data_IF_383169481281
#
_entry.id   IF_383169481281
#
_cell.length_a   1.000
_cell.length_b   1.000
_cell.length_c   1.000
_cell.angle_alpha   90.00
_cell.angle_beta   90.00
_cell.angle_gamma   90.00
#
_symmetry.space_group_name_H-M   'P 1'
#
loop_
_entity.id
_entity.type
_entity.pdbx_description
1 polymer ?
#
# COMPACT_ATOMS: atom_id res chain seq x y z
N UNK A 1 -2.01 9.65 -7.52
CA UNK A 1 -2.41 8.25 -7.23
C UNK A 1 -3.74 7.99 -7.62
N UNK A 2 -4.09 6.99 -8.10
CA UNK A 2 -5.45 6.67 -9.02
C UNK A 2 -6.86 6.68 -8.00
N UNK A 3 -7.18 8.03 -8.11
CA UNK A 3 -8.40 8.30 -6.66
C UNK A 3 -9.23 6.77 -6.99
N UNK A 4 -10.23 6.87 -8.15
CA UNK A 4 -11.30 5.90 -8.50
C UNK A 4 -10.76 4.93 -7.09
N UNK A 5 -9.44 4.03 -7.57
CA UNK A 5 -9.01 3.09 -6.89
C UNK A 5 -8.86 3.42 -5.50
N UNK A 6 -8.35 3.79 -4.87
CA UNK A 6 -8.26 4.15 -3.98
C UNK A 6 -9.28 4.67 -2.57
N UNK A 7 -10.21 4.99 -3.51
CA UNK A 7 -11.62 5.45 -3.11
C UNK A 7 -12.66 3.59 -2.77
N UNK A 8 -12.37 2.93 -3.94
CA UNK A 8 -12.62 1.57 -3.77
C UNK A 8 -12.50 0.94 -2.60
N UNK A 9 -10.96 0.87 -2.57
CA UNK A 9 -10.38 0.72 -0.86
C UNK A 9 -11.20 1.15 0.06
N UNK A 10 -11.04 2.28 0.25
CA UNK A 10 -11.65 3.39 1.20
C UNK A 10 -12.87 2.60 1.61
N UNK A 11 -13.82 2.32 0.81
CA UNK A 11 -15.35 1.74 0.76
C UNK A 11 -15.19 0.39 1.21
N UNK A 12 -14.51 -0.77 1.10
CA UNK A 12 -14.34 -1.80 1.48
C UNK A 12 -13.39 -1.84 2.86
N UNK A 13 -12.65 -1.10 3.21
CA UNK A 13 -12.32 -0.46 4.65
C UNK A 13 -13.36 -0.18 5.73
N UNK A 14 -14.04 0.69 5.11
CA UNK A 14 -15.30 1.42 5.97
C UNK A 14 -16.46 0.06 5.91
N UNK A 15 -16.75 -0.50 5.38
CA UNK A 15 -17.66 -1.66 5.10
C UNK A 15 -16.96 -2.66 6.46
N UNK A 16 -15.75 -2.76 6.49
CA UNK A 16 -15.31 -3.84 7.90
C UNK A 16 -14.76 -3.01 8.48
N UNK A 17 -15.42 -1.82 8.87
CA UNK A 17 -14.93 -0.73 10.21
C UNK A 17 -13.66 -0.64 10.25
N UNK A 18 -12.81 -0.62 9.28
CA UNK A 18 -11.51 -0.50 9.66
C UNK A 18 -11.08 1.54 8.92
N UNK A 19 -10.62 2.29 10.01
CA UNK A 19 -9.95 3.30 9.38
C UNK A 19 -8.93 3.33 9.18
N UNK A 20 -7.75 2.15 9.07
CA UNK A 20 -6.42 2.41 8.49
C UNK A 20 -5.96 1.55 8.05
N UNK A 21 -4.94 1.21 6.79
CA UNK A 21 -4.33 0.05 6.70
C UNK A 21 -2.91 0.66 5.57
N UNK A 22 -2.25 -0.29 6.14
CA UNK A 22 -0.70 -0.59 6.20
C UNK A 22 -0.69 -1.54 4.59
N UNK A 23 -0.67 -1.09 3.30
CA UNK A 23 -0.61 -1.64 1.81
C UNK A 23 1.32 -1.56 1.12
N UNK A 24 1.67 -3.21 1.60
CA UNK A 24 3.17 -3.01 1.62
C UNK A 24 3.77 -3.69 0.20
N UNK A 25 2.34 -4.81 -0.68
CA UNK A 25 2.84 -5.17 -1.65
C UNK A 25 3.06 -4.86 -2.98
N UNK A 26 4.36 -4.62 -3.60
CA UNK A 26 4.49 -3.63 -4.76
C UNK A 26 3.50 -3.54 -5.70
N UNK A 27 3.07 -4.89 -6.29
CA UNK A 27 2.09 -5.31 -7.40
C UNK A 27 0.97 -3.81 -6.68
N UNK A 28 0.74 -4.13 -5.39
CA UNK A 28 -0.79 -3.40 -4.63
C UNK A 28 -0.49 -1.66 -4.85
N UNK A 29 0.82 -1.58 -4.45
CA UNK A 29 1.16 -0.12 -4.35
C UNK A 29 1.35 0.51 -5.76
N UNK A 30 2.01 -0.09 -6.93
CA UNK A 30 1.67 0.11 -8.34
C UNK A 30 0.16 0.10 -8.91
N UNK A 31 -0.42 -0.30 -9.23
CA UNK A 31 -1.86 -0.23 -9.14
C UNK A 31 -2.88 0.83 -8.38
N UNK A 32 -2.09 0.89 -7.56
CA UNK A 32 -3.26 2.48 -6.52
C UNK A 32 -2.41 3.89 -7.07
N UNK A 33 -0.58 3.45 -7.56
CA UNK A 33 -0.25 4.29 -7.63
C UNK A 33 0.41 5.10 -8.97
N UNK A 34 0.47 3.71 -9.69
CA UNK A 34 0.90 4.14 -11.40
C UNK A 34 2.57 4.14 -11.36
N UNK A 35 3.09 3.35 -10.29
CA UNK A 35 4.72 3.67 -10.08
C UNK A 35 5.10 2.59 -9.41
N UNK A 36 6.03 1.49 -10.27
CA UNK A 36 5.90 0.67 -9.46
C UNK A 36 8.12 0.56 -8.82
N UNK A 37 7.51 0.31 -7.67
CA UNK A 37 9.04 0.31 -6.45
C UNK A 37 8.88 -0.79 -6.38
N UNK A 38 10.53 -1.82 -6.52
CA UNK A 38 10.75 -2.64 -5.85
C UNK A 38 11.88 -2.66 -4.81
N UNK A 39 11.38 -2.78 -3.37
CA UNK A 39 11.83 -2.13 -2.47
C UNK A 39 13.07 -2.81 -2.12
N UNK A 40 13.14 -4.41 -2.40
CA UNK A 40 14.16 -5.54 -1.90
C UNK A 40 14.34 -5.48 -0.32
N UNK A 41 14.89 -5.02 0.52
CA UNK A 41 14.86 -5.59 2.25
C UNK A 41 14.05 -4.14 2.41
N UNK A 42 14.20 -3.18 1.49
CA UNK A 42 14.07 -1.73 2.43
C UNK A 42 12.43 -1.85 2.74
N UNK A 43 11.90 -0.97 3.89
CA UNK A 43 10.88 -0.40 3.99
C UNK A 43 10.17 0.41 3.15
N UNK A 44 8.72 -0.43 2.34
CA UNK A 44 8.05 0.49 1.28
C UNK A 44 6.53 -0.09 2.39
N UNK A 45 5.77 0.96 2.30
CA UNK A 45 4.56 1.16 2.63
C UNK A 45 3.56 2.08 2.30
N UNK A 46 2.58 1.97 1.62
CA UNK A 46 1.99 2.72 1.11
C UNK A 46 1.01 2.86 2.66
N UNK A 47 0.38 3.61 3.66
CA UNK A 47 -0.68 3.94 4.89
C UNK A 47 -1.46 4.63 4.15
N UNK A 48 -2.55 3.84 3.99
CA UNK A 48 -4.35 4.86 3.93
C UNK A 48 -5.24 4.75 5.03
N UNK A 49 -5.30 5.75 5.09
CA UNK A 49 -6.77 6.24 6.39
C UNK A 49 -8.08 6.84 5.40
N UNK A 50 -9.43 6.42 6.40
CA UNK A 50 -10.34 7.16 6.27
C UNK A 50 -10.52 8.94 6.18
N UNK A 51 -9.40 9.25 7.10
CA UNK A 51 -9.44 10.75 6.71
C UNK A 51 -8.85 11.41 5.53
N UNK A 52 -8.48 10.28 4.64
CA UNK A 52 -7.50 11.37 3.56
C UNK A 52 -6.35 11.19 3.50
N UNK A 53 -5.62 11.43 5.01
CA UNK A 53 -4.24 11.61 4.83
C UNK A 53 -3.16 10.55 4.59
N UNK A 54 -3.49 10.14 3.59
CA UNK A 54 -2.58 8.93 2.78
C UNK A 54 -1.03 9.22 3.21
N UNK A 55 -0.16 8.51 3.15
CA UNK A 55 1.49 8.65 3.80
C UNK A 55 2.25 7.71 2.73
N UNK A 56 2.81 7.69 1.83
CA UNK A 56 3.58 6.92 1.51
C UNK A 56 5.44 7.08 1.90
N UNK A 57 5.42 5.53 2.66
CA UNK A 57 7.24 5.50 3.50
C UNK A 57 7.86 4.86 2.21
N UNK A 58 8.87 5.54 2.17
CA UNK A 58 9.97 5.02 1.07
C UNK A 58 11.22 6.08 1.04
N UNK A 59 12.59 4.72 0.60
CA UNK A 59 13.69 5.00 1.14
C UNK A 59 14.32 5.74 -0.17
N UNK A 60 14.85 6.76 0.13
CA UNK A 60 15.42 7.69 -0.28
C UNK A 60 16.12 7.63 -2.10
N UNK A 61 16.60 6.13 -2.19
CA UNK A 61 17.34 5.57 -3.46
C UNK A 61 16.38 5.04 -4.20
N UNK A 62 14.75 5.79 -3.78
CA UNK A 62 13.76 5.18 -5.38
C UNK A 62 13.15 7.25 -5.28
N UNK A 63 14.36 7.90 -6.14
CA UNK A 63 13.79 9.38 -5.90
C UNK A 63 12.34 9.51 -6.74
N UNK A 64 12.61 8.51 -7.58
CA UNK A 64 10.80 8.89 -8.81
C UNK A 64 9.86 8.38 -7.92
N UNK A 65 10.08 7.94 -6.92
CA UNK A 65 8.62 8.21 -6.05
C UNK A 65 7.97 9.45 -6.03
N UNK A 66 8.60 10.79 -5.98
CA UNK A 66 8.45 11.90 -5.68
C UNK A 66 7.60 12.24 -6.69
N UNK A 67 7.37 11.35 -7.97
CA UNK A 67 6.13 12.09 -9.15
C UNK A 67 4.91 11.08 -8.24
N UNK A 68 4.48 10.17 -7.40
CA UNK A 68 3.38 9.70 -6.76
C UNK A 68 2.81 10.75 -6.03
N UNK A 69 1.48 11.43 -6.53
CA UNK A 69 0.40 11.81 -6.05
C UNK A 69 0.23 11.77 -4.69
N UNK A 70 1.16 12.12 -3.40
CA UNK A 70 0.83 11.39 -2.12
C UNK A 70 1.58 12.20 -1.14
N UNK A 71 1.52 12.71 0.05
CA UNK A 71 2.21 12.78 0.81
C UNK A 71 3.59 11.38 1.20
N UNK A 72 4.91 11.95 0.91
CA UNK A 72 5.61 11.05 1.42
C UNK A 72 6.62 11.56 2.89
N UNK A 73 6.69 10.39 2.95
CA UNK A 73 8.20 9.94 4.55
C UNK A 73 9.24 9.11 4.14
N UNK A 74 10.34 10.12 3.97
CA UNK A 74 11.43 9.69 2.89
C UNK A 74 11.96 9.20 3.77
N UNK A 75 12.98 7.90 3.49
CA UNK A 75 13.51 7.06 4.69
C UNK A 75 14.75 6.64 4.56
N UNK A 76 16.05 6.16 4.88
CA UNK A 76 17.49 5.82 4.63
C UNK A 76 17.65 4.83 5.90
N UNK A 77 18.94 4.86 5.24
CA UNK A 77 19.37 2.83 5.81
C UNK A 77 19.59 3.25 7.38
N UNK A 78 19.84 4.26 7.76
CA UNK A 78 20.52 4.88 8.85
C UNK A 78 18.99 5.08 10.10
N UNK A 79 18.01 4.95 9.27
CA UNK A 79 16.55 5.48 10.57
C UNK A 79 16.03 4.04 10.47
N UNK A 80 15.56 4.10 11.98
CA UNK A 80 14.43 3.22 12.48
C UNK A 80 13.01 3.49 11.97
N UNK A 81 12.89 2.84 10.10
CA UNK A 81 11.66 3.05 9.76
C UNK A 81 10.34 2.67 9.99
N UNK A 82 10.47 1.56 10.64
CA UNK A 82 9.25 1.70 11.96
C UNK A 82 8.93 2.11 12.90
N UNK A 83 10.02 2.97 13.58
CA UNK A 83 9.25 3.74 14.59
C UNK A 83 8.88 4.94 13.95
N UNK A 84 9.31 5.08 13.04
CA UNK A 84 8.80 6.76 12.24
C UNK A 84 7.30 6.10 11.53
N UNK A 85 7.38 4.89 11.03
CA UNK A 85 5.80 4.44 10.93
C UNK A 85 4.79 4.49 11.87
N UNK A 86 5.56 3.78 12.78
CA UNK A 86 4.47 3.83 14.39
C UNK A 86 3.96 4.90 14.88
N UNK A 87 4.62 5.84 14.53
CA UNK A 87 3.95 7.72 14.72
C UNK A 87 3.04 8.41 14.14
N UNK A 88 2.44 7.36 13.28
CA UNK A 88 2.09 7.91 12.24
C UNK A 88 0.75 6.75 12.34
N UNK A 89 0.61 5.88 12.77
CA UNK A 89 -0.53 5.09 13.28
C UNK A 89 -1.46 5.39 13.91
N UNK A 90 -2.41 5.16 14.24
CA UNK A 90 -3.34 5.36 14.93
C UNK A 90 -3.50 4.32 16.11
N UNK A 91 -3.29 4.32 17.21
CA UNK A 91 -2.64 2.97 17.59
C UNK A 91 -3.79 2.49 18.61
N UNK A 92 -5.14 3.51 18.91
CA UNK A 92 -6.35 2.76 19.45
C UNK A 92 -7.16 2.20 18.67
N UNK A 93 -6.77 2.24 16.95
CA UNK A 93 -7.51 1.29 16.45
C UNK A 93 -6.75 -0.01 15.79
N UNK A 94 -7.59 -0.98 15.08
CA UNK A 94 -7.58 -1.73 14.19
C UNK A 94 -6.41 -1.33 13.15
N UNK A 95 -5.55 -2.21 12.78
CA UNK A 95 -4.48 -2.04 11.41
C UNK A 95 -5.02 -3.02 10.87
N UNK A 96 -5.17 -2.76 9.26
CA UNK A 96 -5.42 -3.93 8.14
C UNK A 96 -3.89 -3.70 7.92
N UNK A 97 -3.15 -4.75 7.42
CA UNK A 97 -2.15 -5.48 6.85
C UNK A 97 -2.17 -6.09 5.68
N UNK A 98 -1.78 -5.91 4.12
CA UNK A 98 -1.56 -6.85 3.24
C UNK A 98 -0.82 -8.02 3.28
N UNK A 99 -0.85 -9.15 2.77
CA UNK A 99 -0.40 -10.15 2.23
C UNK A 99 1.38 -10.19 2.27
N UNK A 100 1.86 -9.24 1.61
CA UNK A 100 3.56 -9.49 1.01
C UNK A 100 3.79 -8.73 1.88
N UNK A 101 4.39 -8.37 3.33
CA UNK A 101 5.43 -7.92 4.06
C UNK A 101 6.52 -8.80 4.88
N UNK A 102 7.75 -8.25 4.35
CA UNK A 102 8.45 -9.01 5.81
C UNK A 102 8.10 -9.25 7.02
N UNK A 103 7.79 -10.42 8.06
CA UNK A 103 7.53 -10.49 8.99
C UNK A 103 7.94 -9.86 9.91
N UNK A 104 9.39 -9.04 10.13
CA UNK A 104 10.25 -8.13 10.78
C UNK A 104 9.68 -6.91 11.27
N UNK A 105 9.16 -6.28 9.53
CA UNK A 105 8.20 -5.01 10.26
C UNK A 105 7.45 -5.24 10.60
N UNK A 106 6.22 -5.84 10.52
CA UNK A 106 4.98 -6.13 10.96
C UNK A 106 5.44 -7.17 12.60
N UNK A 107 6.05 -7.30 13.08
CA UNK A 107 6.89 -7.89 14.79
C UNK A 107 7.37 -6.23 15.17
N UNK A 108 8.27 -5.52 14.43
CA UNK A 108 8.72 -4.01 14.94
C UNK A 108 7.53 -3.02 15.24
N UNK A 109 6.15 -2.95 14.44
CA UNK A 109 4.84 -2.62 14.69
C UNK A 109 4.00 -3.27 15.87
N UNK A 110 4.31 -4.21 16.30
CA UNK A 110 3.74 -5.43 17.44
C UNK A 110 4.52 -4.61 18.74
N UNK A 111 6.04 -4.81 18.67
CA UNK A 111 6.22 -4.41 19.90
C UNK A 111 6.70 -2.95 19.97
N UNK A 112 6.60 -1.86 18.77
CA UNK A 112 5.94 -0.73 19.06
C UNK A 112 4.60 -0.40 19.64
N UNK A 113 3.63 -1.64 19.92
CA UNK A 113 2.27 -1.62 20.19
C UNK A 113 1.82 -0.22 19.16
N UNK A 114 1.73 -0.47 17.98
CA UNK A 114 1.63 1.19 16.99
C UNK A 114 0.18 0.95 16.30
N UNK A 115 -0.82 0.00 16.87
CA UNK A 115 -2.23 -0.36 16.25
C UNK A 115 -2.73 -0.90 18.20
N UNK A 116 -4.15 -0.73 18.15
CA UNK A 116 -5.02 -1.90 18.67
C UNK A 116 -4.54 -3.70 18.85
N UNK A 117 -5.04 -4.29 17.31
CA UNK A 117 -4.47 -5.18 16.94
C UNK A 117 -4.34 -4.86 15.68
N UNK A 118 -4.05 -6.32 14.91
CA UNK A 118 -3.36 -5.95 13.64
C UNK A 118 -4.15 -6.96 13.04
N UNK A 119 -4.86 -6.91 11.40
CA UNK A 119 -5.79 -7.56 11.36
C UNK A 119 -5.24 -7.86 9.38
N UNK A 120 -5.83 -9.00 8.92
CA UNK A 120 -5.46 -9.46 7.41
C UNK A 120 -6.08 -8.54 6.38
N UNK A 121 -5.85 -7.29 5.88
CA UNK A 121 -6.37 -6.78 4.89
C UNK A 121 -6.19 -7.04 3.25
N UNK A 122 -5.21 -8.08 2.92
CA UNK A 122 -5.11 -8.51 1.63
C UNK A 122 -6.66 -8.21 0.95
N UNK A 123 -7.70 -9.01 1.63
CA UNK A 123 -8.58 -9.02 0.63
C UNK A 123 -9.27 -8.01 -0.30
N UNK A 124 -8.86 -6.80 0.93
CA UNK A 124 -9.34 -5.25 0.45
C UNK A 124 -8.97 -5.03 -0.95
N UNK A 125 -7.85 -4.88 -1.17
CA UNK A 125 -7.15 -4.18 -2.46
C UNK A 125 -7.02 -5.27 -3.55
N UNK A 126 -7.02 -6.86 -3.42
CA UNK A 126 -7.70 -7.90 -3.85
C UNK A 126 -9.12 -7.90 -4.36
N UNK A 127 -9.96 -7.73 -3.88
CA UNK A 127 -11.53 -7.01 -4.25
C UNK A 127 -11.82 -6.41 -5.75
N UNK A 128 -10.46 -4.84 -5.16
CA UNK A 128 -10.42 -3.89 -6.16
C UNK A 128 -9.98 -4.20 -7.16
N UNK A 129 -8.64 -4.97 -7.27
CA UNK A 129 -8.11 -5.65 -8.71
C UNK A 129 -8.87 -6.45 -9.38
N UNK A 130 -9.88 -7.54 -8.73
CA UNK A 130 -10.31 -8.34 -9.34
C UNK A 130 -11.47 -7.82 -10.31
N UNK A 131 -12.01 -6.81 -10.19
CA UNK A 131 -12.73 -5.69 -11.35
C UNK A 131 -12.15 -5.55 -11.75
N UNK A 132 -11.73 -5.56 -13.25
CA UNK A 132 -10.55 -4.76 -14.34
C UNK A 132 -11.54 -3.14 -14.98
N UNK A 133 -11.43 -2.40 -14.79
CA UNK A 133 -11.59 -1.30 -15.56
C UNK A 133 -11.86 -1.39 -17.23
N UNK A 134 -11.90 -0.06 -17.36
CA UNK A 134 -11.98 -0.73 -19.02
C UNK A 134 -10.46 -0.19 -19.94
N UNK A 135 -9.62 0.66 -19.07
CA UNK A 135 -8.45 0.73 -19.91
C UNK A 135 -7.54 -0.71 -19.67
N UNK A 136 -7.58 -1.51 -18.29
CA UNK A 136 -6.73 -2.54 -17.48
C UNK A 136 -7.85 -3.47 -18.83
N UNK A 137 -8.63 -3.95 -19.40
CA UNK A 137 -9.49 -4.79 -20.24
C UNK A 137 -9.08 -4.08 -21.54
N UNK A 138 -8.44 -3.01 -22.02
CA UNK A 138 -7.69 -3.02 -23.26
C UNK A 138 -6.79 -3.45 -22.99
N UNK A 139 -5.94 -2.66 -21.87
CA UNK A 139 -4.48 -3.58 -21.97
C UNK A 139 -4.68 -5.08 -22.01
N UNK A 140 -5.12 -5.77 -21.55
CA UNK A 140 -5.31 -7.07 -21.18
C UNK A 140 -5.21 -7.75 -22.31
N UNK A 141 -6.31 -7.34 -23.28
CA UNK A 141 -6.57 -7.58 -24.82
C UNK A 141 -5.69 -7.64 -25.47
N UNK A 142 -5.27 -6.10 -25.71
CA UNK A 142 -3.82 -6.05 -26.06
C UNK A 142 -2.49 -6.79 -26.25
N UNK A 143 -2.80 -7.16 -24.73
CA UNK A 143 -1.36 -7.90 -24.55
C UNK A 143 -2.00 -9.83 -25.08
N UNK A 144 -2.34 -10.01 -24.48
CA UNK A 144 -3.34 -11.22 -25.19
C UNK A 144 -3.28 -11.51 -26.73
N UNK A 145 -3.17 -10.42 -27.83
CA UNK A 145 -3.59 -10.38 -28.92
C UNK A 145 -1.73 -10.34 -29.26
N UNK A 146 -0.98 -9.81 -28.54
CA UNK A 146 0.40 -9.61 -29.07
C UNK A 146 0.98 -11.57 -28.63
N UNK A 147 0.76 -11.79 -27.17
CA UNK A 147 0.94 -13.46 -27.16
C UNK A 147 0.43 -14.34 -28.15
N UNK A 148 -0.61 -14.08 -28.87
CA UNK A 148 -0.96 -14.87 -29.94
C UNK A 148 0.00 -14.87 -31.01
N UNK A 149 0.62 -13.77 -31.29
CA UNK A 149 1.22 -13.85 -32.37
C UNK A 149 2.82 -14.27 -32.25
N UNK A 150 3.09 -14.62 -31.04
CA UNK A 150 4.77 -14.91 -30.50
C UNK A 150 4.80 -16.29 -30.56
#
# INVERSE_FOLDING_TARGET
MHQERVNKVLDLMAQKNLTQMIISDPSAIFYLTGTWIQPGERLLALYLTQTGKHKLFVNELFPFADAIQCDKVWLNDNMDGIGVLAEYVEKDKPVAIDKNWPARFLIGLIDKKAGSTFVNGSEIVDRVRMVKDAEEIKLMREASRLNDLA
#
